data_IF_004326600689
#
_entry.id   IF_004326600689
#
_cell.length_a   1.000
_cell.length_b   1.000
_cell.length_c   1.000
_cell.angle_alpha   90.00
_cell.angle_beta   90.00
_cell.angle_gamma   90.00
#
_symmetry.space_group_name_H-M   'P 1'
#
loop_
_entity.id
_entity.type
_entity.pdbx_description
1 polymer ?
#
# COMPACT_ATOMS: atom_id res chain seq x y z
N UNK A 1 -10.07 13.85 11.03
CA UNK A 1 -9.20 13.02 10.92
C UNK A 1 -7.34 13.41 10.56
N UNK A 2 -6.67 12.95 11.64
CA UNK A 2 -5.05 13.01 11.33
C UNK A 2 -4.89 12.64 10.18
N UNK A 3 -3.78 12.98 9.55
CA UNK A 3 -3.10 12.09 8.41
C UNK A 3 -2.35 11.18 8.40
N UNK A 4 -1.79 10.57 9.48
CA UNK A 4 -1.36 9.49 9.60
C UNK A 4 -2.24 8.51 10.03
N UNK A 5 -4.03 8.71 10.77
CA UNK A 5 -4.96 7.81 10.36
C UNK A 5 -5.02 7.53 9.31
N UNK A 6 -5.40 8.05 8.48
CA UNK A 6 -5.91 8.14 6.50
C UNK A 6 -4.72 7.37 6.11
N UNK A 7 -3.39 7.03 6.56
CA UNK A 7 -2.37 6.52 5.60
C UNK A 7 -2.93 5.06 6.34
N UNK A 8 -2.34 5.44 7.44
CA UNK A 8 -2.49 3.79 8.00
C UNK A 8 -3.93 2.97 7.79
N UNK A 9 -5.05 3.65 7.56
CA UNK A 9 -6.14 3.02 7.13
C UNK A 9 -6.30 2.43 5.89
N UNK A 10 -5.58 3.39 4.74
CA UNK A 10 -5.04 3.06 3.22
C UNK A 10 -4.23 1.78 3.40
N UNK A 11 -3.13 1.65 3.93
CA UNK A 11 -2.37 1.03 4.35
C UNK A 11 -3.28 -0.54 4.42
N UNK A 12 -3.48 -0.61 5.70
CA UNK A 12 -4.11 -1.49 6.29
C UNK A 12 -5.20 -2.46 4.98
N UNK A 13 -6.19 -1.14 4.17
CA UNK A 13 -7.07 -1.70 3.39
C UNK A 13 -6.12 -2.75 2.18
N UNK A 14 -4.76 -2.05 1.35
CA UNK A 14 -4.80 -2.72 0.80
C UNK A 14 -3.68 -3.72 0.69
N UNK A 15 -3.16 -3.98 2.65
CA UNK A 15 -2.45 -5.10 3.14
C UNK A 15 -3.75 -6.39 2.81
N UNK A 16 -4.72 -5.97 3.51
CA UNK A 16 -5.89 -7.13 3.21
C UNK A 16 -6.02 -7.75 1.52
N UNK A 17 -5.83 -6.69 0.49
CA UNK A 17 -6.08 -7.00 -0.68
C UNK A 17 -4.81 -7.78 -1.32
N UNK A 18 -3.60 -7.31 -0.94
CA UNK A 18 -2.61 -8.16 -1.21
C UNK A 18 -2.60 -9.54 -0.58
N UNK A 19 -3.21 -9.63 1.07
CA UNK A 19 -2.97 -11.06 0.41
C UNK A 19 -4.38 -11.88 0.46
N UNK A 20 -5.39 -11.01 -0.15
CA UNK A 20 -6.24 -12.07 -1.24
C UNK A 20 -5.43 -12.45 -2.29
N UNK A 21 -4.77 -11.31 -2.85
CA UNK A 21 -4.05 -12.42 -4.14
C UNK A 21 -3.02 -12.55 -3.88
N UNK A 22 -2.20 -13.32 -2.72
CA UNK A 22 -1.60 -14.40 -2.73
C UNK A 22 0.17 -13.70 -2.35
N UNK A 23 -0.02 -12.32 -2.17
CA UNK A 23 1.26 -10.80 -2.63
C UNK A 23 1.76 -11.11 -0.86
N UNK A 24 1.68 -11.79 -0.15
CA UNK A 24 2.02 -11.88 1.52
C UNK A 24 3.48 -10.87 1.63
N UNK A 25 4.44 -11.01 0.89
CA UNK A 25 5.65 -10.24 1.16
C UNK A 25 5.04 -8.84 1.55
N UNK A 26 4.25 -8.72 -0.07
CA UNK A 26 4.41 -6.83 0.09
C UNK A 26 3.35 -6.45 0.99
N UNK A 27 2.14 -7.62 1.46
CA UNK A 27 1.29 -7.46 2.39
C UNK A 27 2.06 -6.93 4.00
N UNK A 28 2.80 -7.90 4.77
CA UNK A 28 4.06 -7.47 5.29
C UNK A 28 4.81 -6.67 5.33
N UNK A 29 5.63 -5.94 4.20
CA UNK A 29 6.26 -4.69 4.09
C UNK A 29 5.42 -3.44 4.50
N UNK A 30 4.05 -3.56 4.02
CA UNK A 30 3.12 -2.70 4.00
C UNK A 30 3.32 -2.36 5.54
N UNK A 31 2.73 -3.77 6.20
CA UNK A 31 2.44 -3.68 8.05
C UNK A 31 3.85 -3.25 8.61
N UNK A 32 4.88 -3.30 7.96
CA UNK A 32 5.97 -3.09 8.72
C UNK A 32 6.14 -1.55 8.65
N UNK A 33 6.03 -0.55 7.03
CA UNK A 33 5.98 0.71 7.24
C UNK A 33 4.93 1.10 8.08
N UNK A 34 4.15 0.71 7.99
CA UNK A 34 2.74 1.29 8.93
C UNK A 34 2.91 1.12 10.13
N UNK A 35 3.60 0.09 11.13
CA UNK A 35 4.34 0.51 12.28
C UNK A 35 5.23 1.27 12.93
N UNK A 36 6.15 1.59 11.44
CA UNK A 36 7.05 2.89 12.03
C UNK A 36 6.01 4.42 12.04
N UNK A 37 5.24 4.87 11.67
CA UNK A 37 4.68 5.86 11.30
C UNK A 37 4.25 6.56 12.69
N UNK A 38 4.05 6.14 13.95
CA UNK A 38 4.16 6.97 15.08
C UNK A 38 5.49 7.09 15.43
N UNK A 39 6.67 6.33 15.06
CA UNK A 39 8.14 5.99 15.10
C UNK A 39 9.15 7.13 14.95
N UNK A 40 8.68 7.80 13.62
CA UNK A 40 9.74 8.59 12.99
C UNK A 40 8.61 8.74 11.15
N UNK A 41 7.50 10.06 11.39
CA UNK A 41 7.02 9.96 10.09
C UNK A 41 7.28 10.24 9.30
N UNK A 42 8.33 11.17 8.74
CA UNK A 42 8.69 11.45 7.71
C UNK A 42 9.65 10.60 6.72
N UNK A 43 10.73 9.56 7.96
CA UNK A 43 11.19 8.03 7.39
C UNK A 43 9.92 7.45 7.29
N UNK A 44 9.41 7.33 7.58
CA UNK A 44 8.44 6.71 7.37
C UNK A 44 7.54 6.26 6.17
N UNK A 45 7.20 7.69 5.88
CA UNK A 45 6.57 8.89 4.36
C UNK A 45 7.80 8.54 3.15
N UNK A 46 8.81 8.42 3.43
CA UNK A 46 10.00 8.24 2.47
C UNK A 46 9.90 6.43 2.19
N UNK A 47 9.75 5.59 3.18
CA UNK A 47 10.15 4.67 2.81
C UNK A 47 8.79 3.55 1.67
N UNK A 48 7.51 4.57 2.54
CA UNK A 48 6.17 4.16 1.49
C UNK A 48 6.21 5.13 0.25
N UNK A 49 7.02 5.92 0.02
CA UNK A 49 6.97 6.35 -1.26
C UNK A 49 7.79 5.91 -2.14
N UNK A 50 8.79 5.24 -1.42
CA UNK A 50 10.01 4.36 -2.39
C UNK A 50 9.29 3.03 -3.05
N UNK A 51 8.21 2.89 -2.18
CA UNK A 51 7.16 1.83 -2.87
C UNK A 51 7.44 1.92 -4.41
N UNK A 52 7.12 3.15 -4.92
CA UNK A 52 6.30 3.49 -5.96
C UNK A 52 7.45 3.54 -7.20
N UNK A 53 8.60 3.76 -7.07
CA UNK A 53 9.61 3.72 -7.86
C UNK A 53 10.63 2.45 -8.28
N UNK A 54 11.19 2.55 -9.18
CA UNK A 54 12.21 0.94 -9.42
C UNK A 54 11.13 -0.32 -10.22
N UNK A 55 11.91 -1.28 -10.63
CA UNK A 55 11.78 -2.89 -11.19
C UNK A 55 10.81 -3.28 -10.40
N UNK A 56 9.52 -4.03 -10.39
CA UNK A 56 9.06 -4.66 -9.25
C UNK A 56 8.53 -3.66 -8.66
N UNK A 57 7.70 -2.67 -8.50
CA UNK A 57 7.34 -1.73 -7.71
C UNK A 57 5.94 -2.09 -7.16
N UNK A 58 5.26 -1.66 -6.18
CA UNK A 58 3.78 -1.64 -5.65
C UNK A 58 3.01 -1.46 -6.78
N UNK A 59 3.19 -0.41 -7.97
CA UNK A 59 2.32 -0.49 -8.99
C UNK A 59 2.31 -1.66 -9.89
N UNK A 60 3.47 -2.10 -10.07
CA UNK A 60 3.73 -3.33 -11.05
C UNK A 60 2.75 -4.55 -10.39
N UNK A 61 2.02 -4.55 -9.73
CA UNK A 61 1.12 -5.32 -8.77
C UNK A 61 0.19 -5.67 -8.99
N UNK A 62 -0.58 -6.78 -9.74
CA UNK A 62 -1.53 -7.67 -10.01
C UNK A 62 -1.94 -8.46 -9.11
N UNK A 63 -3.38 -7.98 -8.51
CA UNK A 63 -3.75 -9.44 -7.56
C UNK A 63 -4.56 -10.47 -8.90
N UNK A 64 -4.04 -11.83 -8.59
CA UNK A 64 -4.62 -13.10 -8.86
C UNK A 64 -5.12 -13.94 -7.91
N UNK A 65 -6.32 -14.91 -8.32
CA UNK A 65 -6.57 -15.62 -7.24
C UNK A 65 -7.36 -17.06 -8.47
N UNK A 66 -6.76 -18.45 -8.03
CA UNK A 66 -6.76 -19.41 -9.00
C UNK A 66 -6.63 -18.80 -10.41
N UNK A 67 -5.47 -18.55 -10.32
CA UNK A 67 -4.70 -17.63 -12.11
C UNK A 67 -6.26 -17.26 -12.66
N UNK A 68 -7.07 -16.36 -12.10
CA UNK A 68 -7.92 -15.36 -12.56
C UNK A 68 -7.27 -14.02 -12.06
N UNK A 69 -7.74 -13.00 -12.59
CA UNK A 69 -7.45 -11.70 -12.25
C UNK A 69 -8.46 -11.38 -11.24
N UNK A 70 -8.11 -10.90 -10.17
CA UNK A 70 -9.36 -10.36 -8.74
C UNK A 70 -9.94 -8.78 -9.74
N UNK A 71 -10.61 -9.04 -10.17
CA UNK A 71 -10.97 -7.11 -11.13
C UNK A 71 -11.30 -6.32 -9.91
N UNK A 72 -12.23 -6.64 -9.06
CA UNK A 72 -12.73 -5.97 -8.27
C UNK A 72 -11.41 -5.23 -7.35
N UNK A 73 -10.77 -5.79 -7.24
CA UNK A 73 -9.91 -6.16 -5.85
C UNK A 73 -8.42 -5.30 -6.80
N UNK A 74 -8.30 -6.05 -7.62
CA UNK A 74 -7.14 -4.58 -8.58
C UNK A 74 -7.99 -3.25 -8.74
N UNK A 75 -9.16 -2.84 -9.17
CA UNK A 75 -9.59 -1.44 -9.11
C UNK A 75 -9.63 -1.12 -8.15
N UNK A 76 -10.00 -1.66 -7.01
CA UNK A 76 -10.05 -1.43 -5.65
C UNK A 76 -8.42 -0.66 -5.39
N UNK A 77 -7.63 -1.51 -5.17
CA UNK A 77 -6.01 -1.32 -5.26
C UNK A 77 -5.55 -0.07 -6.21
N UNK A 78 -5.72 -0.01 -7.14
CA UNK A 78 -5.47 1.20 -8.28
C UNK A 78 -5.76 2.27 -7.29
N UNK A 79 -6.83 2.51 -7.07
CA UNK A 79 -7.75 3.71 -6.11
C UNK A 79 -6.93 3.65 -4.92
N UNK A 80 -6.42 3.20 -4.26
CA UNK A 80 -5.80 3.07 -2.82
C UNK A 80 -4.26 3.27 -3.35
N UNK A 81 -3.99 2.53 -4.34
CA UNK A 81 -2.51 3.15 -4.54
C UNK A 81 -2.31 5.07 -4.66
N UNK A 82 -2.98 5.33 -5.46
CA UNK A 82 -3.42 6.78 -5.20
C UNK A 82 -3.68 7.19 -4.47
N UNK A 83 -4.78 6.85 -3.68
CA UNK A 83 -4.91 7.63 -2.31
C UNK A 83 -3.85 7.90 -1.57
N UNK A 84 -2.87 6.79 -1.27
CA UNK A 84 -1.70 6.40 -0.36
C UNK A 84 -0.37 7.29 -0.82
N UNK A 85 -0.25 7.92 -2.02
CA UNK A 85 0.71 8.16 -2.80
C UNK A 85 0.26 9.95 -2.41
N UNK A 86 -0.86 10.21 -2.58
CA UNK A 86 -1.78 11.80 -2.92
C UNK A 86 -1.47 11.94 -1.06
N UNK A 87 -1.71 11.30 -0.17
CA UNK A 87 -1.41 11.41 1.48
C UNK A 87 0.01 11.17 1.92
N UNK A 88 0.51 10.82 1.63
CA UNK A 88 2.55 11.23 1.20
C UNK A 88 2.76 12.53 0.75
N UNK A 89 2.47 12.75 -0.50
CA UNK A 89 2.88 13.71 -0.84
C UNK A 89 2.28 15.18 -0.75
N UNK A 90 1.32 15.16 0.43
CA UNK A 90 0.45 16.51 0.83
C UNK A 90 1.28 17.18 1.92
N UNK A 91 1.58 18.30 1.82
CA UNK A 91 2.47 19.25 2.76
C UNK A 91 1.56 19.57 3.92
#
# INVERSE_FOLDING_TARGET
MTKSISISATMIRMSALLRAGNKYEWAERLDQYRADLPHGYDFALSQIIGLYGGMGSLTDIVLYYDDQPLIDENNEFAELRTRLYELCMQH
#
